data_IF_502256820225
#
_entry.id   IF_502256820225
#
_cell.length_a   1.000
_cell.length_b   1.000
_cell.length_c   1.000
_cell.angle_alpha   90.00
_cell.angle_beta   90.00
_cell.angle_gamma   90.00
#
_symmetry.space_group_name_H-M   'P 1'
#
loop_
_entity.id
_entity.type
_entity.pdbx_description
1 polymer ?
#
# COMPACT_ATOMS: atom_id res chain seq x y z
N UNK A 1 -0.88 2.15 11.32
CA UNK A 1 -1.61 1.59 12.49
C UNK A 1 -0.70 1.03 13.82
N UNK A 2 -1.39 0.90 14.74
CA UNK A 2 -0.93 1.10 16.14
C UNK A 2 -0.48 -0.51 15.95
N UNK A 3 -0.73 -1.74 15.67
CA UNK A 3 -1.27 -2.96 16.07
C UNK A 3 0.93 -2.92 15.15
N UNK A 4 0.68 -2.66 13.86
CA UNK A 4 2.21 -1.91 13.14
C UNK A 4 3.48 -2.16 14.18
N UNK A 5 3.60 -0.88 15.06
CA UNK A 5 4.10 -0.26 16.13
C UNK A 5 4.00 -1.33 17.30
N UNK A 6 3.40 -2.36 18.00
CA UNK A 6 3.76 -3.28 18.88
C UNK A 6 4.21 -4.15 18.42
N UNK A 7 3.80 -4.91 17.21
CA UNK A 7 4.44 -5.81 16.49
C UNK A 7 5.64 -5.79 15.80
N UNK A 8 6.41 -4.25 15.86
CA UNK A 8 7.64 -4.46 15.20
C UNK A 8 7.58 -4.51 14.03
N UNK A 9 6.84 -4.34 13.55
CA UNK A 9 6.31 -5.17 11.83
C UNK A 9 6.09 -4.08 10.59
N UNK A 10 6.32 -4.10 9.09
CA UNK A 10 5.50 -3.30 8.42
C UNK A 10 4.35 -3.29 8.25
N UNK A 11 3.23 -2.18 8.41
CA UNK A 11 1.76 -2.71 8.28
C UNK A 11 1.33 -4.01 7.21
N UNK A 12 2.38 -4.08 6.56
CA UNK A 12 1.81 -4.80 5.36
C UNK A 12 2.29 -6.71 5.56
N UNK A 13 2.83 -6.26 6.81
CA UNK A 13 4.14 -8.02 6.95
C UNK A 13 3.40 -8.65 8.48
N UNK A 14 1.89 -7.44 8.97
CA UNK A 14 1.12 -8.05 10.39
C UNK A 14 0.67 -9.54 9.57
N UNK A 15 0.88 -10.66 11.01
CA UNK A 15 -0.05 -11.52 10.74
C UNK A 15 -1.31 -12.13 11.42
N UNK A 16 -1.92 -13.17 11.47
CA UNK A 16 -2.89 -13.38 12.54
C UNK A 16 -2.14 -13.54 13.80
N UNK A 17 -1.13 -13.87 14.09
CA UNK A 17 0.16 -14.20 15.08
C UNK A 17 0.19 -12.73 15.81
N UNK A 18 0.27 -11.56 15.07
CA UNK A 18 0.29 -10.38 15.32
C UNK A 18 -0.50 -9.33 16.11
N UNK A 19 -1.48 -10.41 16.17
CA UNK A 19 -2.63 -9.60 16.80
C UNK A 19 -3.77 -8.99 15.70
N UNK A 20 -3.45 -9.21 14.33
CA UNK A 20 -4.40 -8.79 13.37
C UNK A 20 -5.29 -9.72 12.62
N UNK A 21 -6.45 -10.00 13.53
CA UNK A 21 -7.42 -10.93 13.33
C UNK A 21 -9.01 -10.27 13.17
N UNK A 22 -9.56 -10.89 12.37
CA UNK A 22 -10.66 -10.02 12.15
C UNK A 22 -10.83 -9.28 11.32
N UNK A 23 -12.06 -8.13 11.51
CA UNK A 23 -11.63 -6.61 10.30
C UNK A 23 -10.41 -6.20 10.26
N UNK A 24 -9.41 -5.98 11.24
CA UNK A 24 -8.38 -5.87 11.03
C UNK A 24 -7.55 -6.41 10.43
N UNK A 25 -7.23 -7.78 9.83
CA UNK A 25 -6.98 -8.47 8.82
C UNK A 25 -7.07 -8.16 7.39
N UNK A 26 -8.47 -7.88 7.19
CA UNK A 26 -9.74 -7.41 6.34
C UNK A 26 -8.96 -5.91 5.91
N UNK A 27 -9.27 -4.81 7.25
CA UNK A 27 -8.13 -3.72 6.61
C UNK A 27 -6.40 -3.67 6.36
N UNK A 28 -5.77 -4.34 6.93
CA UNK A 28 -4.56 -4.67 6.49
C UNK A 28 -4.49 -5.08 4.40
N UNK A 29 -5.27 -5.81 4.13
CA UNK A 29 -5.47 -6.39 3.33
C UNK A 29 -6.25 -5.57 2.06
N UNK A 30 -7.30 -4.43 2.15
CA UNK A 30 -7.75 -3.27 1.81
C UNK A 30 -6.36 -1.96 1.55
N UNK A 31 -6.19 -1.71 3.29
CA UNK A 31 -4.71 -1.07 2.54
C UNK A 31 -4.13 -0.85 1.49
N UNK A 32 -3.52 -1.98 1.71
CA UNK A 32 -2.52 -2.91 0.66
C UNK A 32 -3.13 -2.68 -0.86
N UNK A 33 -4.13 -3.09 -0.92
CA UNK A 33 -4.88 -2.50 -2.58
C UNK A 33 -4.62 -1.41 -2.79
N UNK A 34 -5.09 -1.19 -1.99
CA UNK A 34 -5.54 0.57 -2.08
C UNK A 34 -4.11 1.78 -2.33
N UNK A 35 -2.62 1.40 -1.91
CA UNK A 35 -1.77 1.87 -1.84
C UNK A 35 -1.33 1.27 -2.81
N UNK A 36 -1.33 -0.11 -3.94
CA UNK A 36 -0.87 -0.71 -4.73
C UNK A 36 -1.54 0.41 -5.84
N UNK A 37 -2.33 0.30 -6.22
CA UNK A 37 -3.67 0.83 -6.86
C UNK A 37 -3.05 2.55 -6.94
N UNK A 38 -2.87 3.34 -5.79
CA UNK A 38 -2.68 4.52 -5.97
C UNK A 38 -1.20 4.75 -6.56
N UNK A 39 -0.19 4.05 -6.32
CA UNK A 39 1.06 4.02 -6.13
C UNK A 39 0.99 3.49 -8.38
N UNK A 40 0.45 2.51 -8.85
CA UNK A 40 0.16 2.48 -9.96
C UNK A 40 -0.39 3.86 -10.88
N UNK A 41 -1.15 4.12 -10.59
CA UNK A 41 -1.61 5.35 -10.97
C UNK A 41 -0.76 6.57 -11.04
N UNK A 42 0.16 6.99 -10.23
CA UNK A 42 1.11 7.83 -10.10
C UNK A 42 1.89 7.42 -10.77
N UNK A 43 2.25 6.13 -11.01
CA UNK A 43 3.19 5.62 -12.13
C UNK A 43 3.08 5.81 -13.90
N UNK A 44 1.73 5.83 -13.44
CA UNK A 44 1.13 5.93 -15.17
C UNK A 44 0.68 7.46 -15.09
N UNK A 45 0.68 7.91 -14.66
CA UNK A 45 0.96 9.83 -14.58
C UNK A 45 2.08 9.98 -15.06
N UNK A 46 3.02 9.90 -13.99
CA UNK A 46 4.51 10.33 -14.49
C UNK A 46 5.01 9.83 -15.83
N UNK A 47 4.54 8.38 -16.52
CA UNK A 47 5.28 7.87 -17.67
C UNK A 47 4.41 8.78 -19.02
N UNK A 48 2.69 9.00 -18.63
CA UNK A 48 2.35 9.88 -19.30
C UNK A 48 3.38 11.17 -19.78
N UNK A 49 3.11 11.98 -18.34
CA UNK A 49 3.96 13.23 -18.61
C UNK A 49 4.89 13.15 -19.21
N UNK A 50 6.13 12.11 -18.96
CA UNK A 50 7.54 12.19 -19.80
C UNK A 50 7.12 11.64 -21.10
N UNK A 51 6.09 10.88 -21.88
CA UNK A 51 6.19 11.12 -23.11
C UNK A 51 5.66 12.44 -23.99
N UNK A 52 4.76 12.90 -23.03
CA UNK A 52 4.73 14.35 -23.40
C UNK A 52 5.75 15.07 -23.70
N UNK A 53 6.80 15.15 -22.81
CA UNK A 53 8.24 15.82 -22.54
C UNK A 53 9.10 15.37 -23.48
N UNK A 54 9.08 14.43 -23.74
CA UNK A 54 10.08 13.59 -24.91
C UNK A 54 10.10 13.70 -26.29
N UNK A 55 8.98 14.94 -26.59
CA UNK A 55 9.04 15.14 -28.35
C UNK A 55 9.54 16.60 -28.34
N UNK A 56 10.56 16.91 -27.79
CA UNK A 56 11.82 18.58 -28.17
C UNK A 56 12.48 17.78 -27.78
#
# INVERSE_FOLDING_TARGET
MPLAHDAHKPMFDLKPADGAIGSTQQYVGTCRSDFKKLSEDILARLNTAADLHGDR
#
